data_IF_212677956604
#
_entry.id   IF_212677956604
#
_cell.length_a   1.000
_cell.length_b   1.000
_cell.length_c   1.000
_cell.angle_alpha   90.00
_cell.angle_beta   90.00
_cell.angle_gamma   90.00
#
_symmetry.space_group_name_H-M   'P 1'
#
loop_
_entity.id
_entity.type
_entity.pdbx_description
1 polymer ?
#
# COMPACT_ATOMS: atom_id res chain seq x y z
N UNK A 1 -3.82 10.60 -2.77
CA UNK A 1 -2.65 9.93 -3.13
C UNK A 1 -3.63 8.11 -3.59
N UNK A 2 -4.59 7.83 -3.42
CA UNK A 2 -4.90 6.63 -3.61
C UNK A 2 -5.75 7.06 -4.98
N UNK A 3 -6.09 8.35 -5.86
CA UNK A 3 -7.02 8.27 -6.90
C UNK A 3 -5.65 7.90 -8.07
N UNK A 4 -4.34 8.68 -7.81
CA UNK A 4 -3.75 8.26 -8.89
C UNK A 4 -2.51 7.70 -9.16
N UNK A 5 -2.14 6.82 -8.08
CA UNK A 5 -1.21 5.81 -8.03
C UNK A 5 -1.59 4.02 -8.07
N UNK A 6 -3.29 3.99 -7.73
CA UNK A 6 -3.31 2.81 -7.62
C UNK A 6 -4.37 2.36 -9.31
N UNK A 7 -4.24 3.22 -10.12
CA UNK A 7 -4.83 2.96 -11.21
C UNK A 7 -4.26 3.09 -12.52
N UNK A 8 -4.53 2.90 -13.49
CA UNK A 8 -3.99 3.08 -15.20
C UNK A 8 -4.57 4.28 -15.73
N UNK A 9 -3.91 5.69 -15.38
CA UNK A 9 -4.40 6.66 -15.78
C UNK A 9 -3.60 7.38 -16.87
N UNK A 10 -3.27 6.19 -18.16
CA UNK A 10 -2.42 6.70 -19.18
C UNK A 10 -3.20 7.71 -19.94
N UNK A 11 -4.29 6.99 -20.22
CA UNK A 11 -4.98 7.47 -21.40
C UNK A 11 -5.98 9.29 -20.56
N UNK A 12 -5.56 9.56 -19.33
CA UNK A 12 -6.27 10.39 -19.09
C UNK A 12 -5.22 11.70 -18.61
N UNK A 13 -5.58 13.06 -18.68
CA UNK A 13 -5.58 14.62 -17.93
C UNK A 13 -5.33 14.26 -16.57
N UNK A 14 -4.67 14.36 -16.17
CA UNK A 14 -4.16 14.90 -14.76
C UNK A 14 -4.67 15.52 -14.28
N UNK A 15 -5.54 16.05 -12.90
CA UNK A 15 -6.08 17.70 -13.05
C UNK A 15 -5.52 17.85 -11.71
N UNK A 16 -4.19 17.47 -10.81
CA UNK A 16 -4.07 17.71 -9.89
C UNK A 16 -2.91 18.62 -10.24
N UNK A 17 -2.89 19.90 -9.94
CA UNK A 17 -2.21 20.95 -10.93
C UNK A 17 -1.01 20.91 -9.67
N UNK A 18 -0.56 20.25 -8.62
CA UNK A 18 0.50 19.87 -7.65
C UNK A 18 1.55 18.91 -7.63
N UNK A 19 0.45 17.58 -8.09
CA UNK A 19 1.00 17.00 -8.42
C UNK A 19 1.91 17.15 -10.30
N UNK A 20 1.46 17.61 -11.04
CA UNK A 20 1.69 17.53 -12.66
C UNK A 20 3.24 18.85 -12.29
N UNK A 21 2.70 19.87 -11.16
CA UNK A 21 3.91 21.13 -10.94
C UNK A 21 5.04 20.31 -10.72
N UNK A 22 5.26 19.14 -9.51
CA UNK A 22 5.97 18.26 -8.92
C UNK A 22 7.14 17.86 -9.69
N UNK A 23 6.27 17.35 -10.69
CA UNK A 23 6.79 16.40 -11.99
C UNK A 23 7.96 17.59 -12.95
N UNK A 24 7.58 18.64 -13.21
CA UNK A 24 8.52 19.56 -13.76
C UNK A 24 9.93 19.70 -13.81
N UNK A 25 9.84 19.45 -11.62
CA UNK A 25 11.25 20.15 -11.20
C UNK A 25 12.21 19.10 -11.44
N UNK A 26 13.84 19.14 -11.95
CA UNK A 26 14.88 18.54 -11.98
C UNK A 26 15.34 17.81 -10.53
N UNK A 27 15.16 18.77 -9.57
CA UNK A 27 15.49 18.02 -8.42
C UNK A 27 14.25 16.99 -7.55
N UNK A 28 13.52 16.67 -7.83
CA UNK A 28 12.15 16.01 -7.76
C UNK A 28 11.88 14.63 -8.26
N UNK A 29 12.44 13.83 -7.56
CA UNK A 29 11.46 11.74 -8.09
C UNK A 29 10.61 11.57 -7.48
N UNK A 30 9.70 11.98 -7.91
CA UNK A 30 8.56 11.01 -7.82
C UNK A 30 8.10 9.11 -8.35
N UNK A 31 8.16 8.49 -7.44
CA UNK A 31 7.77 6.82 -7.21
C UNK A 31 6.14 6.94 -7.40
N UNK A 32 5.56 6.19 -7.73
CA UNK A 32 4.01 5.21 -7.03
C UNK A 32 4.77 5.22 -5.36
N UNK A 33 3.27 4.50 -4.90
CA UNK A 33 3.24 4.42 -3.26
C UNK A 33 3.89 2.86 -3.56
N UNK A 34 5.34 2.46 -3.83
CA UNK A 34 6.41 1.38 -3.89
C UNK A 34 7.09 1.16 -3.22
N UNK A 35 7.54 2.08 -2.35
CA UNK A 35 8.76 2.34 -1.28
C UNK A 35 8.85 0.50 -0.70
N UNK A 36 7.44 0.06 -0.71
CA UNK A 36 6.87 -1.42 0.07
C UNK A 36 7.42 -2.25 -0.62
N UNK A 37 8.04 -2.40 -2.26
CA UNK A 37 7.86 -3.39 -3.27
C UNK A 37 9.32 -3.48 -3.34
N UNK A 38 9.84 -4.54 -2.06
CA UNK A 38 11.38 -5.22 -1.78
C UNK A 38 10.54 -6.89 -1.90
N UNK A 39 11.90 -7.44 -2.16
CA UNK A 39 11.54 -8.92 -1.59
C UNK A 39 11.61 -9.35 -0.80
N UNK A 40 11.70 -9.14 0.19
CA UNK A 40 12.34 -8.66 1.85
C UNK A 40 10.28 -8.21 2.29
N UNK A 41 9.66 -7.64 2.01
CA UNK A 41 8.92 -6.68 2.54
C UNK A 41 7.58 -7.64 2.21
N UNK A 42 7.56 -8.46 0.26
CA UNK A 42 6.11 -8.93 0.37
C UNK A 42 6.65 -10.60 0.83
N UNK A 43 7.45 -11.19 1.14
CA UNK A 43 8.05 -11.90 1.42
C UNK A 43 7.28 -12.28 2.78
N UNK A 44 7.53 -11.04 3.51
CA UNK A 44 7.09 -10.73 5.49
C UNK A 44 5.66 -10.80 5.48
N UNK A 45 5.02 -9.99 4.13
CA UNK A 45 3.48 -9.65 4.19
C UNK A 45 2.95 -11.07 3.95
N UNK A 46 4.04 -11.98 3.14
CA UNK A 46 2.74 -13.00 2.56
C UNK A 46 3.57 -14.18 3.93
N UNK A 47 4.09 -14.17 4.47
CA UNK A 47 3.95 -15.01 5.31
C UNK A 47 3.46 -14.81 6.63
N UNK A 48 3.03 -13.45 7.12
CA UNK A 48 2.97 -12.79 8.06
C UNK A 48 1.02 -13.04 7.65
N UNK A 49 0.79 -12.48 6.68
CA UNK A 49 -0.73 -13.26 6.49
C UNK A 49 -1.44 -14.32 6.74
N UNK A 50 -0.29 -15.65 5.94
CA UNK A 50 -0.94 -16.68 5.92
C UNK A 50 -0.50 -17.44 7.40
N UNK A 51 0.77 -16.99 8.55
CA UNK A 51 0.93 -17.02 9.49
C UNK A 51 -0.34 -16.79 10.50
N UNK A 52 -1.01 -15.34 10.24
CA UNK A 52 -2.56 -14.66 11.10
C UNK A 52 -3.22 -16.11 10.74
N UNK A 53 -3.46 -16.45 9.07
CA UNK A 53 -5.14 -17.39 9.05
C UNK A 53 -5.07 -18.43 9.59
N UNK A 54 -3.96 -19.26 9.67
CA UNK A 54 -3.29 -20.59 10.48
C UNK A 54 -3.42 -20.38 11.65
N UNK A 55 -3.23 -19.66 12.61
CA UNK A 55 -3.28 -19.30 13.99
C UNK A 55 -4.82 -19.21 14.13
N UNK A 56 -5.19 -18.18 13.50
CA UNK A 56 -6.82 -17.99 13.85
C UNK A 56 -7.59 -19.20 13.53
N UNK A 57 -7.59 -20.04 11.97
CA UNK A 57 -7.91 -21.83 11.82
C UNK A 57 -7.81 -22.17 12.98
N UNK A 58 -6.53 -22.48 13.69
CA UNK A 58 -6.06 -23.55 14.67
C UNK A 58 -6.44 -23.00 16.19
N UNK A 59 -6.55 -21.90 16.10
CA UNK A 59 -6.98 -21.50 17.55
C UNK A 59 -5.74 -21.26 18.49
N UNK A 60 -4.63 -21.91 17.59
CA UNK A 60 -3.25 -22.01 18.22
C UNK A 60 -2.11 -20.55 17.78
N UNK A 61 -1.35 -20.30 18.73
CA UNK A 61 0.20 -19.20 18.14
C UNK A 61 -0.85 -17.58 18.48
N UNK A 62 -0.20 -16.82 17.89
CA UNK A 62 -0.58 -15.31 17.40
C UNK A 62 -1.05 -14.96 16.55
N UNK A 63 -2.00 -14.00 16.43
CA UNK A 63 -2.03 -13.47 15.41
C UNK A 63 -2.59 -11.86 15.97
N UNK A 64 -2.57 -11.02 14.38
CA UNK A 64 -2.63 -9.65 14.38
C UNK A 64 -4.00 -9.25 13.99
N UNK A 65 -5.54 -9.24 15.34
CA UNK A 65 -6.17 -9.15 14.73
C UNK A 65 -6.01 -7.47 14.47
N UNK A 66 -7.30 -7.01 14.02
CA UNK A 66 -7.49 -6.15 13.30
C UNK A 66 -9.53 -5.32 14.30
N UNK A 67 -9.14 -4.98 15.63
CA UNK A 67 -10.27 -4.63 16.11
C UNK A 67 -11.84 -4.13 15.26
N UNK A 68 -12.73 -3.97 15.63
CA UNK A 68 -13.76 -3.27 15.11
C UNK A 68 -13.65 -1.84 15.59
N UNK A 69 -13.51 -0.84 15.01
CA UNK A 69 -13.87 0.17 15.35
C UNK A 69 -15.23 0.47 15.85
N UNK A 70 -15.71 0.49 17.18
CA UNK A 70 -16.74 0.73 17.43
C UNK A 70 -16.58 2.35 16.99
N UNK A 71 -17.45 2.56 16.69
CA UNK A 71 -17.59 4.20 16.28
C UNK A 71 -17.71 5.37 16.88
N UNK A 72 -17.00 6.36 16.69
CA UNK A 72 -16.68 7.82 16.92
C UNK A 72 -18.13 8.26 15.99
#
# INVERSE_FOLDING_TARGET
EEELFFRDLSGQVIQDDTFARLQTFPNVVITGHQAFFTREALTKIADTTLGNVTAFETGQGTFYEVPLEVGV
#
